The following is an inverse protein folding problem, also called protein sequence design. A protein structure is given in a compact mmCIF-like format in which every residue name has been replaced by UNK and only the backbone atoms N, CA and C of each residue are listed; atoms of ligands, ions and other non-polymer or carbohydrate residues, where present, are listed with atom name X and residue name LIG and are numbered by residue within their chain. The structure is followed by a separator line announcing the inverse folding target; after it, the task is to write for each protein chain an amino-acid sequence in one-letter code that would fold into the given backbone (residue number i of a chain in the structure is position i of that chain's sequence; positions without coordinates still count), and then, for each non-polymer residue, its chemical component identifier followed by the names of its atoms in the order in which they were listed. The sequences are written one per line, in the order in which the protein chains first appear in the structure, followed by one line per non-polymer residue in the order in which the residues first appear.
data_IF_537188490716
#
_entry.id   IF_537188490716
#
_cell.length_a   1.000
_cell.length_b   1.000
_cell.length_c   1.000
_cell.angle_alpha   90.00
_cell.angle_beta   90.00
_cell.angle_gamma   90.00
#
_symmetry.space_group_name_H-M   'P 1'
#
loop_
_entity.id
_entity.type
_entity.pdbx_description
1 polymer ?
#
# COMPACT_ATOMS: atom_id res chain seq x y z
N UNK A 1 -9.94 -33.59 17.36
CA UNK A 1 -9.33 -32.87 16.64
C UNK A 1 -9.29 -32.11 15.55
N UNK A 2 -10.80 -31.33 15.26
CA UNK A 2 -11.26 -31.28 14.39
C UNK A 2 -10.68 -29.98 12.86
N UNK A 3 -10.12 -30.63 12.18
CA UNK A 3 -9.34 -30.46 10.90
C UNK A 3 -10.43 -28.82 10.25
N UNK A 4 -10.41 -27.95 11.47
CA UNK A 4 -10.92 -26.30 10.89
C UNK A 4 -9.72 -25.68 10.16
N UNK A 5 -9.65 -26.06 8.63
CA UNK A 5 -8.82 -24.82 7.38
C UNK A 5 -9.17 -24.23 8.58
N UNK A 6 -7.77 -23.61 8.68
CA UNK A 6 -7.40 -22.15 9.04
C UNK A 6 -7.70 -20.70 7.87
N UNK A 7 -8.78 -20.19 7.90
CA UNK A 7 -8.82 -19.37 6.90
C UNK A 7 -7.60 -18.45 7.03
N UNK A 8 -6.68 -18.98 6.30
CA UNK A 8 -5.17 -18.01 5.91
C UNK A 8 -5.60 -16.88 6.11
N UNK A 9 -5.31 -15.59 6.88
CA UNK A 9 -5.53 -14.35 6.95
C UNK A 9 -4.40 -13.41 5.54
N UNK A 10 -3.84 -14.81 5.53
CA UNK A 10 -3.09 -14.02 3.87
C UNK A 10 -3.66 -14.63 2.93
N UNK A 11 -4.30 -13.98 2.04
CA UNK A 11 -4.74 -14.51 0.52
C UNK A 11 -3.81 -13.62 -0.19
N UNK A 12 -3.30 -14.72 -0.92
CA UNK A 12 -2.10 -14.42 -1.82
C UNK A 12 -2.87 -13.25 -2.88
N UNK A 13 -4.50 -13.67 -3.15
CA UNK A 13 -4.51 -12.22 -3.74
C UNK A 13 -5.11 -11.08 -3.43
N UNK A 14 -4.86 -10.87 -1.94
CA UNK A 14 -4.91 -9.67 -1.39
C UNK A 14 -3.97 -8.84 -1.70
N UNK A 15 -2.56 -9.54 -1.17
CA UNK A 15 -1.09 -8.98 -1.44
C UNK A 15 -0.62 -8.44 -2.69
N UNK A 16 -1.50 -9.14 -3.85
CA UNK A 16 -1.19 -8.93 -5.09
C UNK A 16 -2.19 -7.86 -4.92
N UNK A 17 -3.47 -7.45 -5.28
CA UNK A 17 -4.25 -6.04 -4.98
C UNK A 17 -3.44 -4.70 -4.42
N UNK A 18 -3.18 -4.91 -2.70
CA UNK A 18 -2.53 -4.45 -2.35
C UNK A 18 -1.17 -3.97 -2.97
N UNK A 19 -0.04 -4.72 -3.87
CA UNK A 19 0.39 -4.26 -4.79
C UNK A 19 0.60 -3.71 -5.94
N UNK A 20 -0.44 -3.98 -6.43
CA UNK A 20 -0.76 -3.15 -7.73
C UNK A 20 -1.45 -1.50 -7.34
N UNK A 21 -2.02 -1.45 -6.34
CA UNK A 21 -2.81 0.11 -5.54
C UNK A 21 -1.59 0.64 -5.18
N UNK A 22 -0.04 -0.29 -4.67
CA UNK A 22 0.86 0.42 -3.98
C UNK A 22 1.59 1.50 -5.30
N UNK A 23 1.61 0.32 -6.30
CA UNK A 23 2.66 0.94 -7.54
C UNK A 23 1.60 2.33 -8.06
N UNK A 24 0.48 2.66 -8.32
CA UNK A 24 -0.58 3.37 -8.46
C UNK A 24 -0.33 4.07 -7.52
N UNK A 25 -0.31 4.48 -6.37
CA UNK A 25 -0.04 5.05 -5.59
C UNK A 25 1.15 6.31 -5.53
N UNK A 26 2.19 4.94 -5.68
CA UNK A 26 3.62 5.96 -5.95
C UNK A 26 3.41 6.67 -7.48
N UNK A 27 3.00 6.11 -8.48
CA UNK A 27 2.88 6.90 -9.80
C UNK A 27 2.09 7.94 -9.55
N UNK A 28 1.22 8.38 -8.83
CA UNK A 28 0.26 9.53 -8.21
C UNK A 28 0.93 10.33 -7.68
N UNK A 29 1.71 9.77 -6.58
CA UNK A 29 2.33 10.60 -5.42
C UNK A 29 3.79 11.48 -6.45
N UNK A 30 4.05 10.85 -7.21
CA UNK A 30 5.45 11.21 -7.83
C UNK A 30 5.14 12.54 -8.77
N UNK A 31 3.93 12.01 -9.28
CA UNK A 31 2.72 13.30 -10.06
C UNK A 31 2.85 14.45 -9.44
N UNK A 32 2.30 14.57 -8.65
CA UNK A 32 1.75 15.69 -7.72
C UNK A 32 2.90 16.18 -6.85
N UNK A 33 4.50 15.38 -6.58
CA UNK A 33 5.32 16.10 -5.54
C UNK A 33 6.08 17.37 -7.10
N UNK A 34 6.27 16.42 -8.35
CA UNK A 34 7.25 17.11 -8.90
C UNK A 34 7.22 18.77 -9.36
N UNK A 35 5.61 19.01 -9.05
CA UNK A 35 5.53 20.69 -9.24
C UNK A 35 6.00 21.30 -8.24
N UNK A 36 5.89 20.67 -7.12
CA UNK A 36 5.97 21.19 -5.74
C UNK A 36 7.99 20.88 -4.80
N UNK A 37 8.45 20.53 -6.00
CA UNK A 37 9.90 20.49 -5.59
C UNK A 37 10.81 21.99 -6.14
N UNK A 38 11.40 22.89 -5.13
CA UNK A 38 11.50 24.16 -6.06
C UNK A 38 13.04 23.72 -6.36
N UNK A 39 12.96 23.28 -7.68
CA UNK A 39 14.65 22.99 -7.79
C UNK A 39 14.64 23.20 -9.52
N UNK A 40 15.55 23.92 -9.90
CA UNK A 40 15.79 23.49 -11.51
C UNK A 40 16.25 22.46 -12.46
N UNK A 41 16.74 21.35 -11.33
CA UNK A 41 17.60 20.68 -12.18
C UNK A 41 16.68 19.34 -12.29
N UNK A 42 16.57 18.96 -14.05
CA UNK A 42 15.54 17.80 -13.44
C UNK A 42 15.49 16.36 -12.88
N UNK A 43 16.85 16.21 -12.87
CA UNK A 43 17.47 15.11 -12.34
C UNK A 43 16.99 15.42 -10.57
N UNK A 44 17.59 16.05 -9.94
CA UNK A 44 16.90 16.47 -8.89
C UNK A 44 15.67 16.18 -8.28
N UNK A 45 15.11 16.86 -9.16
CA UNK A 45 13.38 16.97 -9.39
C UNK A 45 12.91 15.61 -9.06
N UNK A 46 13.38 14.30 -10.36
CA UNK A 46 13.02 12.98 -10.20
C UNK A 46 13.58 12.50 -9.22
N UNK A 47 14.57 12.54 -8.87
CA UNK A 47 15.63 11.72 -7.65
C UNK A 47 14.81 12.36 -6.61
N UNK A 48 14.63 12.95 -5.97
CA UNK A 48 13.72 13.80 -4.98
C UNK A 48 11.71 13.19 -4.84
N UNK A 49 11.66 13.64 -5.69
CA UNK A 49 9.96 13.12 -5.70
C UNK A 49 10.12 10.99 -5.84
N UNK A 50 11.02 10.42 -6.72
CA UNK A 50 11.04 9.42 -6.05
C UNK A 50 11.48 8.47 -4.77
N UNK A 51 12.43 9.30 -4.00
CA UNK A 51 12.26 9.08 -2.95
C UNK A 51 11.34 9.29 -1.57
N UNK A 52 10.60 10.52 -1.80
CA UNK A 52 9.70 11.07 -1.25
C UNK A 52 8.73 9.89 -1.48
N UNK A 53 8.20 9.91 -2.54
CA UNK A 53 6.79 8.89 -3.01
C UNK A 53 7.46 7.43 -2.83
N UNK A 54 8.40 7.14 -2.76
CA UNK A 54 8.70 5.38 -2.48
C UNK A 54 8.21 5.73 -0.60
N UNK A 55 9.06 6.24 0.42
CA UNK A 55 8.76 6.56 1.49
C UNK A 55 7.17 6.61 2.05
N UNK A 56 6.24 7.26 1.11
CA UNK A 56 4.75 7.15 1.31
C UNK A 56 3.70 5.83 0.90
N UNK A 57 4.85 5.60 -0.31
CA UNK A 57 4.20 4.52 -0.65
C UNK A 57 4.49 3.42 0.47
N UNK A 58 5.40 3.01 0.82
CA UNK A 58 5.93 2.33 1.77
C UNK A 58 4.68 2.05 3.25
N UNK A 59 4.50 3.57 3.29
CA UNK A 59 3.31 3.61 4.63
C UNK A 59 2.23 3.09 4.13
N UNK A 60 1.87 3.82 3.08
CA UNK A 60 0.29 3.08 2.75
C UNK A 60 0.40 1.86 2.25
N UNK A 61 1.71 0.99 1.95
CA UNK A 61 0.84 -0.55 2.11
C UNK A 61 1.44 -1.34 3.25
N UNK A 62 1.58 -0.53 4.56
CA UNK A 62 2.10 -1.16 5.79
C UNK A 62 0.21 -1.31 6.10
N UNK A 63 -0.26 0.43 5.93
CA UNK A 63 -1.73 0.43 6.30
C UNK A 63 -2.68 -0.20 5.58
N UNK A 64 -2.30 -0.51 4.30
CA UNK A 64 -3.68 -1.61 3.54
C UNK A 64 -3.41 -2.30 4.45
N UNK A 65 -2.41 -3.40 4.67
CA UNK A 65 -1.85 -4.97 4.91
C UNK A 65 -2.86 -4.78 6.44
N UNK A 66 -2.87 -3.40 7.44
CA UNK A 66 -3.30 -3.65 8.60
C UNK A 66 -4.83 -3.26 8.08
N UNK A 67 -5.55 -2.67 7.57
CA UNK A 67 -6.82 -2.44 6.85
C UNK A 67 -7.68 -4.10 6.64
N UNK A 68 -6.85 -4.84 5.60
CA UNK A 68 -6.97 -6.38 5.69
C UNK A 68 -7.55 -6.81 6.65
N UNK A 69 -6.34 -7.10 7.57
CA UNK A 69 -6.65 -7.71 8.94
C UNK A 69 -7.70 -7.48 9.66
N UNK A 70 -7.86 -5.73 9.77
CA UNK A 70 -9.02 -5.55 10.80
C UNK A 70 -10.21 -6.07 9.80
N UNK A 71 -10.43 -5.69 8.78
CA UNK A 71 -11.65 -6.38 7.49
C UNK A 71 -11.96 -7.93 7.82
N UNK A 72 -10.85 -8.96 8.23
CA UNK A 72 -10.90 -10.04 8.05
C UNK A 72 -11.58 -10.26 9.65
N UNK A 73 -11.13 -9.46 10.57
CA UNK A 73 -11.60 -9.41 11.91
C UNK A 73 -12.89 -9.30 12.27
N UNK A 74 -12.86 -8.13 11.46
CA UNK A 74 -15.00 -7.41 11.54
C UNK A 74 -15.86 -8.48 10.77
N UNK A 75 -15.49 -8.84 9.88
CA UNK A 75 -16.40 -9.59 8.91
C UNK A 75 -16.60 -11.28 9.62
N UNK A 76 -15.65 -11.80 10.56
CA UNK A 76 -15.59 -13.11 11.65
C UNK A 76 -16.42 -12.24 12.53
N UNK A 77 -16.56 -11.28 13.54
CA UNK A 77 -17.05 -11.23 14.08
C UNK A 77 -18.66 -10.67 13.83
N UNK A 78 -19.16 -10.17 12.69
CA UNK A 78 -20.59 -10.12 12.40
C UNK A 78 -21.10 -11.26 11.87
N UNK A 79 -20.34 -12.27 11.70
CA UNK A 79 -20.78 -14.14 11.88
C UNK A 79 -20.95 -14.70 12.67
N UNK A 80 -20.88 -14.20 13.61
CA UNK A 80 -20.85 -14.95 15.31
C UNK A 80 -22.27 -14.06 15.75
#
# INVERSE_FOLDING_TARGET
MSENSEKTLFTVRGVIIDLVLSVIFFLLMRKILVPHVPSQDPNAVLIVSSMTSFCMTGVFWIAANMLRVTWVDYNRRKQQ
#
